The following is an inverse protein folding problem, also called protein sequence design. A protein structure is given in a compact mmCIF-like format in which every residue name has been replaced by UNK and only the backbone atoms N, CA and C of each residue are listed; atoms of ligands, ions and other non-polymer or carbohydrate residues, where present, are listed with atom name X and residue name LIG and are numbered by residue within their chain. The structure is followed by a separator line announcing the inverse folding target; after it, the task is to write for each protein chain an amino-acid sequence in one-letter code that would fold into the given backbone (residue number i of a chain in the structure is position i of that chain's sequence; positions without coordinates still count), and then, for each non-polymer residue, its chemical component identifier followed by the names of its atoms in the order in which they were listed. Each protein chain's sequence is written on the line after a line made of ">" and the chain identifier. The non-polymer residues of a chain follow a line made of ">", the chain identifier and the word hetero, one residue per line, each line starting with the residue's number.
data_IF_745754703077
#
_entry.id   IF_745754703077
#
_cell.length_a   1.000
_cell.length_b   1.000
_cell.length_c   1.000
_cell.angle_alpha   90.00
_cell.angle_beta   90.00
_cell.angle_gamma   90.00
#
_symmetry.space_group_name_H-M   'P 1'
#
loop_
_entity.id
_entity.type
_entity.pdbx_description
1 polymer ?
#
# COMPACT_ATOMS: atom_id res chain seq x y z
N UNK A 1 -33.26 -9.17 20.04
CA UNK A 1 -32.02 -8.31 19.44
C UNK A 1 -31.34 -9.62 18.69
N UNK A 2 -31.80 -9.19 17.62
CA UNK A 2 -30.83 -10.14 16.83
C UNK A 2 -29.19 -9.93 16.55
N UNK A 3 -28.56 -11.03 17.05
CA UNK A 3 -26.89 -10.91 17.64
C UNK A 3 -26.05 -10.48 16.27
N UNK A 4 -25.27 -8.91 16.47
CA UNK A 4 -24.57 -8.96 15.32
C UNK A 4 -23.67 -10.13 15.05
N UNK A 5 -23.94 -10.41 13.33
CA UNK A 5 -23.38 -11.44 13.05
C UNK A 5 -21.70 -10.81 13.11
N UNK A 6 -20.91 -11.73 13.51
CA UNK A 6 -19.20 -11.72 13.17
C UNK A 6 -19.28 -11.62 11.93
N UNK A 7 -18.75 -10.78 11.26
CA UNK A 7 -17.69 -11.44 10.03
C UNK A 7 -16.50 -12.21 10.12
N UNK A 8 -15.88 -13.00 9.30
CA UNK A 8 -14.62 -13.51 10.01
C UNK A 8 -13.83 -13.71 9.01
N UNK A 9 -12.13 -13.60 9.20
CA UNK A 9 -10.80 -13.86 7.72
C UNK A 9 -9.84 -13.88 8.98
N UNK A 10 -8.94 -14.44 7.84
CA UNK A 10 -7.66 -14.90 8.76
C UNK A 10 -6.89 -13.28 9.09
N UNK A 11 -6.97 -12.71 7.56
CA UNK A 11 -6.28 -11.36 7.52
C UNK A 11 -7.38 -9.96 7.42
N UNK A 12 -6.95 -9.00 8.52
CA UNK A 12 -8.06 -8.05 8.07
C UNK A 12 -6.94 -6.46 7.50
N UNK A 13 -7.38 -5.98 6.11
CA UNK A 13 -6.23 -5.42 6.07
C UNK A 13 -7.34 -3.81 5.56
N UNK A 14 -6.80 -2.75 6.55
CA UNK A 14 -7.45 -1.23 6.82
C UNK A 14 -6.67 -0.38 5.82
N UNK A 15 -6.89 -0.37 4.99
CA UNK A 15 -6.52 0.98 3.38
C UNK A 15 -6.13 0.15 2.29
N UNK A 16 -6.44 0.96 1.27
CA UNK A 16 -6.61 -0.01 -0.23
C UNK A 16 -5.66 1.00 -1.02
N UNK A 17 -4.57 1.58 -0.75
CA UNK A 17 -3.22 1.74 -1.12
C UNK A 17 -2.58 0.88 -1.49
N UNK A 18 -1.44 1.11 -2.42
CA UNK A 18 -0.82 -0.03 -2.77
C UNK A 18 -0.20 -0.96 -1.48
N UNK A 19 0.17 -0.18 -0.46
CA UNK A 19 0.56 -1.18 0.28
C UNK A 19 -0.20 -2.24 0.81
N UNK A 20 -1.61 -1.52 0.99
CA UNK A 20 -2.53 -2.72 1.47
C UNK A 20 -3.34 -3.69 0.76
N UNK A 21 -2.87 -3.11 -0.80
CA UNK A 21 -3.93 -3.93 -2.08
C UNK A 21 -2.15 -5.38 -2.19
N UNK A 22 -0.86 -4.63 -2.12
CA UNK A 22 -0.08 -5.72 -2.83
C UNK A 22 0.43 -6.83 -1.44
N UNK A 23 -0.10 -6.48 0.03
CA UNK A 23 -0.18 -7.23 1.13
C UNK A 23 -1.55 -8.52 1.11
N UNK A 24 -2.46 -7.57 0.55
CA UNK A 24 -3.77 -8.45 0.23
C UNK A 24 -3.40 -9.68 -0.49
N UNK A 25 -2.67 -9.10 -1.67
CA UNK A 25 -2.71 -9.99 -3.27
C UNK A 25 -1.71 -11.74 -2.58
N UNK A 26 -0.29 -11.09 -1.66
CA UNK A 26 1.03 -11.87 -1.68
C UNK A 26 0.41 -13.17 -0.32
N UNK A 27 -1.16 -12.60 0.50
CA UNK A 27 -1.60 -13.69 1.44
C UNK A 27 -2.76 -14.34 0.81
N UNK A 28 -3.52 -13.68 -0.57
CA UNK A 28 -4.55 -14.73 -0.65
C UNK A 28 -4.84 -16.11 -1.45
N UNK A 29 -3.46 -16.21 -1.82
CA UNK A 29 -3.49 -18.04 -2.30
C UNK A 29 -3.48 -18.65 -0.84
N UNK A 30 -3.40 -18.21 0.18
CA UNK A 30 -3.23 -19.05 1.23
C UNK A 30 -4.36 -18.78 2.52
N UNK A 31 -4.82 -17.41 2.41
CA UNK A 31 -5.87 -16.78 3.24
C UNK A 31 -7.31 -16.15 2.70
N UNK A 32 -8.36 -16.12 3.46
CA UNK A 32 -8.92 -15.39 3.62
C UNK A 32 -9.16 -13.72 3.65
N UNK A 33 -8.95 -12.93 3.30
CA UNK A 33 -8.45 -11.38 3.46
C UNK A 33 -9.69 -10.56 3.04
N UNK A 34 -10.20 -9.96 4.32
CA UNK A 34 -10.85 -8.58 4.22
C UNK A 34 -9.78 -7.52 3.80
N UNK A 35 -10.20 -6.65 3.05
CA UNK A 35 -9.90 -5.37 2.53
C UNK A 35 -11.02 -3.99 2.80
N UNK A 36 -10.75 -3.18 3.78
CA UNK A 36 -11.39 -1.81 3.78
C UNK A 36 -11.15 -0.50 3.84
N UNK A 37 -11.94 -0.08 3.29
CA UNK A 37 -10.97 1.10 2.45
C UNK A 37 -12.56 1.90 2.80
N UNK A 38 -11.95 3.05 2.93
CA UNK A 38 -13.50 4.37 3.54
C UNK A 38 -13.90 4.96 2.28
N UNK A 39 -13.75 4.78 1.41
CA UNK A 39 -14.29 5.24 -0.36
C UNK A 39 -13.93 4.11 -1.07
N UNK A 40 -14.06 4.26 -2.55
CA UNK A 40 -13.93 3.08 -3.76
C UNK A 40 -12.00 2.95 -3.58
N UNK A 41 -11.88 2.00 -4.09
CA UNK A 41 -10.73 0.78 -3.92
C UNK A 41 -9.70 2.17 -4.71
N UNK A 42 -10.24 2.76 -5.76
CA UNK A 42 -9.52 2.99 -6.43
C UNK A 42 -8.95 4.76 -5.74
N UNK A 43 -9.92 5.26 -4.87
CA UNK A 43 -9.41 6.51 -4.25
C UNK A 43 -8.31 6.66 -2.81
N UNK A 44 -7.05 6.56 -3.49
CA UNK A 44 -6.18 6.39 -2.52
C UNK A 44 -4.74 7.36 -3.06
N UNK A 45 -4.05 8.08 -2.06
CA UNK A 45 -3.01 8.43 -2.55
C UNK A 45 -1.82 7.82 -3.34
N UNK A 46 -1.79 6.68 -3.49
CA UNK A 46 -1.34 6.16 -4.52
C UNK A 46 -1.26 6.43 -6.04
N UNK A 47 -3.00 6.77 -6.67
CA UNK A 47 -3.37 6.95 -7.75
C UNK A 47 -3.13 8.17 -7.88
N UNK A 48 -2.52 9.09 -6.94
CA UNK A 48 -1.98 10.69 -7.08
C UNK A 48 -0.54 10.91 -7.66
N UNK A 49 -0.09 9.40 -7.62
CA UNK A 49 1.51 9.69 -7.71
C UNK A 49 1.63 10.19 -8.84
N UNK A 50 2.35 11.10 -9.42
CA UNK A 50 3.07 11.32 -10.95
C UNK A 50 4.07 10.90 -11.22
N UNK A 51 5.26 10.76 -9.97
CA UNK A 51 6.37 10.34 -10.60
C UNK A 51 6.35 8.76 -10.45
N UNK A 52 8.08 8.74 -11.46
CA UNK A 52 8.04 7.16 -11.05
C UNK A 52 8.51 6.17 -9.88
N UNK A 53 8.72 5.26 -9.92
CA UNK A 53 9.52 4.37 -8.59
C UNK A 53 11.05 4.40 -8.90
N UNK A 54 11.84 4.61 -7.75
CA UNK A 54 13.31 4.62 -7.50
C UNK A 54 13.66 3.32 -7.25
N UNK A 55 14.29 2.62 -8.20
CA UNK A 55 14.71 1.06 -7.80
C UNK A 55 16.35 0.93 -8.99
N UNK A 56 17.10 0.01 -8.35
CA UNK A 56 18.52 -0.42 -8.65
C UNK A 56 17.69 -1.54 -10.25
N UNK A 57 18.01 -1.33 -11.27
CA UNK A 57 17.33 -2.22 -12.57
C UNK A 57 18.40 -2.23 -13.53
N UNK A 58 19.33 -1.21 -13.15
CA UNK A 58 20.45 -1.30 -14.61
C UNK A 58 22.13 -1.62 -13.86
N UNK A 59 22.79 -2.60 -14.88
CA UNK A 59 23.98 -2.54 -13.98
C UNK A 59 24.78 -1.51 -14.08
N UNK A 60 24.24 -0.40 -14.95
CA UNK A 60 25.20 1.15 -14.29
C UNK A 60 25.26 1.38 -13.30
N UNK A 61 24.04 1.03 -12.42
CA UNK A 61 23.85 1.53 -11.35
C UNK A 61 24.21 0.81 -10.36
N UNK A 62 23.98 1.15 -8.38
CA UNK A 62 24.19 0.53 -7.33
C UNK A 62 23.42 0.52 -6.02
N UNK A 63 23.10 -0.26 -5.52
CA UNK A 63 22.42 -0.18 -4.06
C UNK A 63 23.33 0.84 -3.44
N UNK A 64 24.83 0.92 -3.40
CA UNK A 64 25.58 1.87 -2.66
C UNK A 64 25.07 3.29 -2.88
N UNK A 65 25.31 3.41 -4.33
CA UNK A 65 24.99 4.93 -4.85
C UNK A 65 23.44 5.50 -4.51
N UNK A 66 22.39 4.40 -4.70
CA UNK A 66 21.47 5.01 -4.45
C UNK A 66 20.95 5.01 -2.57
N UNK A 67 21.68 4.22 -1.88
CA UNK A 67 21.39 4.46 -0.38
C UNK A 67 22.32 6.12 -0.30
N UNK A 68 23.28 6.21 -0.90
CA UNK A 68 24.68 7.80 -0.65
C UNK A 68 23.46 8.83 -1.20
N UNK A 69 22.70 8.58 -2.56
CA UNK A 69 21.93 9.45 -2.80
C UNK A 69 20.67 10.11 -2.34
N UNK A 70 19.85 9.11 -1.07
CA UNK A 70 19.17 8.93 -0.24
C UNK A 70 19.27 9.54 0.62
N UNK A 71 20.45 9.43 1.32
CA UNK A 71 21.27 10.21 2.67
C UNK A 71 21.45 11.95 2.38
N UNK A 72 21.72 11.64 1.10
CA UNK A 72 21.64 13.42 0.38
C UNK A 72 20.93 14.12 0.21
N UNK A 73 19.50 13.41 -0.30
CA UNK A 73 18.38 14.26 -0.17
C UNK A 73 17.51 14.49 1.13
N UNK A 74 18.20 13.64 2.29
CA UNK A 74 17.16 13.26 3.30
C UNK A 74 17.82 14.48 4.53
N UNK A 75 19.26 14.98 4.37
CA UNK A 75 19.63 15.67 5.24
C UNK A 75 19.87 15.17 6.79
N UNK A 76 19.86 14.25 6.80
CA UNK A 76 20.22 13.81 8.19
C UNK A 76 19.23 13.10 8.48
N UNK A 77 18.22 13.10 8.05
CA UNK A 77 16.64 12.69 8.58
C UNK A 77 16.83 11.12 8.50
N UNK A 78 17.25 10.69 7.62
CA UNK A 78 16.79 8.67 6.63
C UNK A 78 17.88 8.05 8.18
N UNK A 79 17.03 7.39 8.04
CA UNK A 79 17.46 6.04 9.57
C UNK A 79 18.05 5.06 8.95
N UNK A 80 19.61 4.82 8.91
CA UNK A 80 20.06 4.37 7.76
C UNK A 80 19.98 2.71 7.58
N UNK A 81 19.68 2.00 8.40
CA UNK A 81 18.91 0.62 8.43
C UNK A 81 17.94 0.33 7.83
N UNK A 82 16.92 1.37 7.74
CA UNK A 82 15.44 1.46 6.61
C UNK A 82 15.50 1.74 5.62
N UNK A 83 16.85 2.50 5.52
CA UNK A 83 16.76 2.86 3.75
C UNK A 83 17.59 1.67 3.39
N UNK A 84 18.52 1.24 3.80
CA UNK A 84 19.36 0.20 3.51
C UNK A 84 18.54 -1.28 3.00
N UNK A 85 17.84 -1.72 3.85
CA UNK A 85 16.24 -2.38 3.94
C UNK A 85 15.42 -1.85 2.58
N UNK A 86 15.32 -0.84 2.40
CA UNK A 86 14.09 -0.58 1.29
C UNK A 86 14.52 -0.84 -0.14
N UNK A 87 16.04 0.15 0.03
CA UNK A 87 16.88 -0.19 -1.46
C UNK A 87 17.08 -1.53 -1.90
N UNK A 88 17.95 -1.79 -1.04
CA UNK A 88 18.18 -3.35 -1.19
C UNK A 88 16.48 -4.23 -1.82
N UNK A 89 15.28 -4.02 -1.38
CA UNK A 89 14.62 -4.74 -1.74
C UNK A 89 13.48 -3.55 -2.38
N UNK A 90 14.40 -3.53 -3.53
CA UNK A 90 13.49 -1.88 -4.64
C UNK A 90 13.42 -3.10 -5.98
N UNK A 91 14.57 -3.50 -5.99
CA UNK A 91 14.35 -4.83 -7.29
C UNK A 91 13.12 -5.28 -7.45
N UNK A 92 13.75 -5.91 -6.31
CA UNK A 92 12.01 -7.59 -6.66
C UNK A 92 11.17 -7.10 -6.09
N UNK A 93 11.18 -5.40 -5.20
CA UNK A 93 9.39 -5.00 -5.34
C UNK A 93 8.57 -4.58 -7.04
N UNK A 94 9.79 -4.62 -7.49
CA UNK A 94 9.12 -3.80 -9.33
C UNK A 94 8.88 -4.78 -9.71
N UNK A 95 10.65 -6.38 -9.77
CA UNK A 95 9.63 -6.83 -10.22
C UNK A 95 8.19 -7.80 -10.66
N UNK A 96 8.30 -8.01 -9.03
CA UNK A 96 6.74 -7.95 -8.33
C UNK A 96 5.88 -7.38 -8.93
N UNK A 97 5.85 -5.88 -9.15
CA UNK A 97 4.65 -4.66 -9.87
C UNK A 97 4.54 -5.46 -11.46
N UNK A 98 6.05 -5.56 -11.98
CA UNK A 98 6.32 -6.44 -13.51
C UNK A 98 5.24 -7.59 -14.01
N UNK A 99 5.03 -8.56 -12.62
CA UNK A 99 4.49 -9.86 -12.90
C UNK A 99 2.89 -9.57 -12.71
N UNK A 100 2.42 -8.44 -11.83
CA UNK A 100 1.46 -8.01 -11.77
C UNK A 100 0.57 -7.77 -12.85
N UNK A 101 1.57 -7.23 -13.78
CA UNK A 101 1.00 -6.82 -15.20
C UNK A 101 0.95 -5.31 -15.36
N UNK A 102 1.59 -4.22 -13.74
CA UNK A 102 1.95 -2.58 -14.43
C UNK A 102 2.71 -2.52 -15.87
N UNK A 103 1.42 -1.50 -16.30
CA UNK A 103 2.24 -1.13 -17.97
C UNK A 103 3.85 -0.04 -17.75
N UNK A 104 4.71 -0.62 -17.43
CA UNK A 104 5.86 0.50 -17.53
C UNK A 104 6.52 1.07 -18.95
N UNK A 105 6.44 1.75 -18.72
CA UNK A 105 7.53 2.20 -20.34
C UNK A 105 8.19 1.26 -20.59
N UNK A 106 8.43 1.21 -21.72
CA UNK A 106 9.07 0.11 -22.52
C UNK A 106 10.29 0.79 -23.25
N UNK A 107 11.17 0.36 -23.72
CA UNK A 107 12.35 1.25 -24.72
C UNK A 107 12.97 -0.03 -25.04
N UNK A 108 14.04 0.37 -25.73
CA UNK A 108 15.02 -0.69 -26.60
C UNK A 108 16.26 -0.78 -25.96
N UNK A 109 16.80 -0.60 -25.24
CA UNK A 109 17.25 -0.63 -24.11
C UNK A 109 17.68 -2.22 -23.54
N UNK A 110 18.91 -2.62 -23.01
CA UNK A 110 18.64 -4.32 -22.86
C UNK A 110 17.79 -4.63 -21.51
N UNK A 111 17.63 -3.70 -20.74
CA UNK A 111 16.59 -3.99 -19.75
C UNK A 111 15.32 -3.83 -20.37
N UNK A 112 14.76 -3.12 -21.40
CA UNK A 112 14.05 -2.96 -22.31
C UNK A 112 12.77 -2.22 -21.40
N UNK A 113 13.10 -1.47 -20.63
CA UNK A 113 12.32 -0.66 -19.88
C UNK A 113 12.75 0.61 -20.03
N UNK A 114 12.07 2.05 -19.96
CA UNK A 114 13.06 3.10 -19.71
C UNK A 114 12.93 3.49 -18.51
N UNK A 115 13.92 4.02 -18.17
CA UNK A 115 14.58 4.78 -16.89
C UNK A 115 14.75 6.27 -17.16
N UNK A 116 14.05 6.90 -15.99
CA UNK A 116 14.70 8.32 -15.93
C UNK A 116 15.74 8.82 -14.65
N UNK A 117 15.80 10.08 -14.85
CA UNK A 117 16.63 10.40 -13.65
C UNK A 117 16.01 11.71 -13.11
N UNK A 118 15.62 11.51 -11.66
CA UNK A 118 14.55 12.85 -11.57
C UNK A 118 16.19 13.41 -10.35
N UNK A 119 15.67 14.54 -9.45
CA UNK A 119 16.22 15.97 -8.89
C UNK A 119 16.61 14.34 -7.44
N UNK A 120 17.93 14.51 -6.66
CA UNK A 120 18.73 13.52 -5.92
C UNK A 120 19.04 12.53 -6.47
N UNK A 121 18.53 12.23 -7.49
CA UNK A 121 19.81 10.88 -7.95
C UNK A 121 20.68 11.15 -8.68
N UNK A 122 21.66 10.34 -8.27
CA UNK A 122 23.09 10.33 -9.37
C UNK A 122 22.85 9.31 -10.67
N UNK A 123 21.84 8.36 -10.53
CA UNK A 123 21.70 7.46 -11.81
C UNK A 123 20.34 7.65 -12.37
N UNK A 124 20.33 6.70 -13.95
CA UNK A 124 18.99 6.59 -14.10
C UNK A 124 18.10 5.49 -13.54
N UNK A 125 17.20 5.78 -12.58
CA UNK A 125 16.76 4.87 -11.95
C UNK A 125 14.92 4.73 -11.44
N UNK A 126 14.69 5.89 -11.97
CA UNK A 126 13.27 5.79 -11.90
C UNK A 126 12.53 4.96 -12.91
N UNK A 127 11.72 4.34 -12.75
CA UNK A 127 10.96 3.34 -13.82
C UNK A 127 9.71 3.86 -13.75
N UNK A 128 8.93 4.09 -14.93
CA UNK A 128 7.51 5.11 -14.56
C UNK A 128 6.50 4.45 -15.73
N UNK A 129 5.40 4.64 -15.44
CA UNK A 129 4.10 4.26 -16.54
C UNK A 129 3.84 5.62 -17.26
N UNK A 130 4.16 6.13 -18.39
CA UNK A 130 4.31 7.34 -19.04
C UNK A 130 3.80 8.55 -17.85
N UNK A 131 3.05 9.19 -17.26
CA UNK A 131 2.92 10.18 -16.87
C UNK A 131 2.38 10.48 -15.30
N UNK A 132 1.63 9.29 -15.53
CA UNK A 132 0.73 8.53 -14.33
C UNK A 132 1.21 7.20 -13.76
N UNK A 133 2.18 6.97 -12.99
CA UNK A 133 2.93 5.77 -12.80
C UNK A 133 2.01 5.36 -11.48
N UNK A 134 1.70 6.17 -10.50
CA UNK A 134 0.43 5.65 -9.34
C UNK A 134 -0.75 5.21 -10.08
N UNK A 135 -1.13 6.15 -11.00
CA UNK A 135 -2.44 5.53 -11.47
C UNK A 135 -2.41 4.34 -12.01
N UNK A 136 -1.57 4.31 -12.59
CA UNK A 136 -1.23 2.62 -13.56
C UNK A 136 -0.94 1.33 -12.15
N UNK A 137 -0.39 1.38 -11.83
CA UNK A 137 -0.02 0.73 -10.53
C UNK A 137 -1.27 0.10 -9.71
N UNK A 138 -1.89 1.67 -9.36
CA UNK A 138 -3.35 1.20 -8.37
C UNK A 138 -4.46 0.41 -9.16
N UNK A 139 -4.88 0.99 -10.95
CA UNK A 139 -5.76 0.82 -11.71
C UNK A 139 -5.09 -1.17 -11.87
N UNK A 140 -4.01 -1.77 -12.05
CA UNK A 140 -3.46 -2.67 -11.76
C UNK A 140 -4.01 -3.97 -10.80
N UNK A 141 -3.57 -3.13 -9.77
CA UNK A 141 -4.03 -3.86 -8.13
C UNK A 141 -5.13 -4.35 -8.14
N UNK A 142 -6.27 -2.68 -8.58
CA UNK A 142 -7.30 -2.99 -8.14
C UNK A 142 -8.25 -4.30 -9.16
N UNK A 143 -7.75 -4.29 -10.66
CA UNK A 143 -7.91 -5.64 -11.02
C UNK A 143 -7.73 -6.70 -10.56
N UNK A 144 -6.59 -7.07 -10.19
CA UNK A 144 -6.04 -8.57 -9.65
C UNK A 144 -7.14 -8.60 -8.34
N UNK A 145 -7.09 -7.67 -7.46
CA UNK A 145 -7.81 -7.81 -5.96
C UNK A 145 -9.22 -7.87 -6.47
N UNK A 146 -9.78 -7.58 -7.14
CA UNK A 146 -11.17 -7.61 -7.54
C UNK A 146 -11.55 -9.58 -8.05
N UNK A 147 -10.63 -9.51 -8.76
CA UNK A 147 -10.66 -11.07 -9.46
C UNK A 147 -9.67 -11.97 -8.98
N UNK A 148 -9.59 -11.47 -7.30
CA UNK A 148 -8.86 -12.76 -6.22
C UNK A 148 -10.21 -13.12 -5.68
N UNK A 149 -10.50 -14.54 -5.65
CA UNK A 149 -11.55 -15.33 -4.76
C UNK A 149 -11.31 -15.11 -3.11
N UNK A 150 -10.35 -15.14 -2.75
CA UNK A 150 -9.97 -14.83 -1.14
C UNK A 150 -10.05 -13.43 -0.71
N UNK A 151 -10.33 -12.39 -1.42
CA UNK A 151 -10.16 -10.84 -0.99
C UNK A 151 -11.78 -10.56 -0.84
N UNK A 152 -11.87 -10.15 -0.11
CA UNK A 152 -13.41 -9.61 -0.21
C UNK A 152 -13.04 -8.00 0.53
N UNK A 153 -13.43 -7.24 -0.85
CA UNK A 153 -13.37 -5.80 -1.04
C UNK A 153 -14.65 -4.66 0.41
N UNK A 154 -14.26 -4.19 0.94
CA UNK A 154 -15.43 -3.31 2.01
C UNK A 154 -15.38 -2.27 1.80
N UNK A 155 -15.63 -1.58 0.28
CA UNK A 155 -15.74 -0.13 -0.41
C UNK A 155 -16.53 1.09 0.86
N UNK A 156 -16.59 1.98 0.87
CA UNK A 156 -17.20 3.10 1.69
C UNK A 156 -17.56 2.51 3.10
N UNK A 157 -16.45 1.84 3.56
CA UNK A 157 -16.17 1.67 4.90
C UNK A 157 -15.52 1.94 5.75
N UNK A 158 -15.38 2.71 7.27
CA UNK A 158 -14.61 3.17 7.41
C UNK A 158 -13.84 2.32 9.03
N UNK A 159 -13.20 1.55 9.25
CA UNK A 159 -12.39 1.54 10.72
C UNK A 159 -12.31 2.78 11.80
N UNK A 160 -13.76 1.93 12.91
CA UNK A 160 -13.85 3.04 13.78
C UNK A 160 -12.98 2.63 15.01
N UNK A 161 -12.98 1.24 15.66
CA UNK A 161 -12.07 1.27 16.08
C UNK A 161 -11.33 -0.33 16.41
N UNK A 162 -9.90 -0.83 17.14
CA UNK A 162 -9.45 -1.90 17.00
C UNK A 162 -9.87 -2.35 17.88
N UNK A 163 -10.60 -3.95 18.00
CA UNK A 163 -10.98 -5.07 19.34
C UNK A 163 -9.77 -5.68 19.46
N UNK A 164 -9.46 -5.20 21.07
CA UNK A 164 -8.20 -5.73 21.64
C UNK A 164 -8.35 -6.16 22.49
N UNK A 165 -7.93 -7.57 22.81
CA UNK A 165 -8.31 -8.32 24.63
C UNK A 165 -7.94 -7.28 25.46
N UNK A 166 -7.46 -6.30 25.93
CA UNK A 166 -8.08 -4.97 27.01
C UNK A 166 -9.16 -4.74 26.78
N UNK A 167 -9.28 -4.48 26.22
CA UNK A 167 -11.11 -3.46 25.57
C UNK A 167 -11.92 -5.05 26.14
N UNK A 168 -11.24 -5.87 25.62
CA UNK A 168 -12.21 -7.13 26.20
C UNK A 168 -12.61 -7.99 27.02
N UNK A 169 -11.42 -7.27 28.33
CA UNK A 169 -11.30 -7.78 29.57
C UNK A 169 -10.69 -9.02 29.83
N UNK A 170 -9.97 -9.41 28.61
CA UNK A 170 -8.96 -10.64 28.12
C UNK A 170 -7.49 -10.67 28.55
N UNK A 171 -7.07 -11.88 28.78
CA UNK A 171 -5.81 -11.82 30.16
C UNK A 171 -4.64 -11.85 28.63
N UNK A 172 -5.20 -11.97 27.56
CA UNK A 172 -4.03 -11.62 26.55
C UNK A 172 -4.20 -10.05 25.92
N UNK A 173 -3.61 -9.32 25.56
CA UNK A 173 -3.97 -8.01 24.82
C UNK A 173 -3.36 -8.50 23.33
N UNK A 174 -3.55 -8.84 22.43
CA UNK A 174 -3.84 -8.92 21.26
C UNK A 174 -5.08 -8.21 20.14
N UNK A 175 -4.50 -7.50 18.99
CA UNK A 175 -6.27 -7.13 17.85
C UNK A 175 -6.62 -8.70 17.63
N UNK A 176 -7.90 -8.23 17.90
CA UNK A 176 -8.80 -9.40 17.43
C UNK A 176 -9.89 -8.73 16.19
N UNK A 177 -9.30 -7.97 15.65
CA UNK A 177 -10.19 -7.46 14.43
C UNK A 177 -10.75 -6.02 14.40
N UNK A 178 -11.73 -5.36 13.90
CA UNK A 178 -12.02 -4.05 14.18
C UNK A 178 -13.48 -3.73 14.11
N UNK A 179 -13.81 -2.73 14.96
CA UNK A 179 -15.44 -2.59 14.31
C UNK A 179 -15.27 -1.54 13.26
N UNK A 180 -15.94 -1.76 12.07
CA UNK A 180 -16.36 -1.36 10.41
C UNK A 180 -17.84 -0.57 10.50
N UNK A 181 -17.55 0.71 10.48
CA UNK A 181 -18.87 1.50 9.73
C UNK A 181 -19.01 1.52 8.33
N UNK A 182 -19.97 0.40 7.64
CA UNK A 182 -20.91 0.70 6.65
C UNK A 182 -21.84 1.93 6.38
N UNK A 183 -21.07 2.47 5.60
CA UNK A 183 -21.12 3.99 5.68
C UNK A 183 -22.52 4.54 4.80
N UNK A 184 -22.80 3.29 3.91
CA UNK A 184 -24.39 3.57 2.85
C UNK A 184 -25.30 2.65 4.22
N UNK A 185 -25.33 1.73 5.03
CA UNK A 185 -26.60 1.09 5.81
C UNK A 185 -26.14 1.52 6.71
N UNK A 186 -25.47 2.96 7.42
CA UNK A 186 -25.49 3.29 9.29
C UNK A 186 -25.06 2.35 9.66
N UNK A 187 -24.74 1.34 9.87
CA UNK A 187 -24.43 0.08 10.47
C UNK A 187 -23.13 -0.30 10.67
N UNK A 188 -22.33 -0.47 11.84
CA UNK A 188 -21.31 -0.89 12.24
C UNK A 188 -21.36 -2.59 12.64
N UNK A 189 -19.72 -2.76 11.44
CA UNK A 189 -20.08 -4.81 11.28
C UNK A 189 -18.90 -4.76 12.66
N UNK A 190 -19.12 -5.78 12.85
CA UNK A 190 -17.63 -6.64 13.57
C UNK A 190 -16.75 -7.52 13.10
N UNK A 191 -15.79 -7.20 12.64
CA UNK A 191 -14.74 -7.43 11.33
C UNK A 191 -13.90 -8.40 12.38
N UNK A 192 -14.12 -9.75 12.87
CA UNK A 192 -12.83 -10.53 13.47
C UNK A 192 -11.58 -10.69 12.30
N UNK A 193 -10.12 -11.16 12.60
CA UNK A 193 -9.49 -11.74 12.03
C UNK A 193 -8.59 -11.88 13.00
N UNK A 194 -7.71 -13.13 12.68
CA UNK A 194 -6.40 -13.43 13.44
C UNK A 194 -5.19 -12.62 13.45
N UNK A 195 -5.09 -11.67 12.23
CA UNK A 195 -4.37 -10.70 11.98
C UNK A 195 -4.50 -9.15 11.20
N UNK A 196 -4.51 -8.37 11.90
CA UNK A 196 -5.04 -6.76 11.75
C UNK A 196 -3.81 -6.03 11.03
N UNK A 197 -4.20 -5.60 10.02
CA UNK A 197 -2.89 -4.97 9.73
C UNK A 197 -3.42 -3.48 9.30
N UNK A 198 -2.27 -2.23 9.21
CA UNK A 198 -2.68 -1.24 9.50
C UNK A 198 -2.27 -0.42 7.98
N UNK A 199 -2.84 -0.18 6.82
CA UNK A 199 -2.30 0.20 5.46
C UNK A 199 -2.79 1.82 5.02
N UNK A 200 -3.03 2.09 6.33
CA UNK A 200 -4.31 3.90 5.94
C UNK A 200 -3.42 4.55 5.60
N UNK A 201 -2.16 5.03 4.97
CA UNK A 201 -1.28 5.76 4.47
C UNK A 201 -0.91 6.95 5.49
N UNK A 202 -0.91 8.29 4.66
CA UNK A 202 -0.45 9.22 5.72
C UNK A 202 -1.61 9.97 6.20
N UNK A 203 -1.10 11.02 7.23
CA UNK A 203 -2.06 11.98 7.92
C UNK A 203 -2.21 13.67 7.07
N UNK A 204 -1.80 13.57 6.14
CA UNK A 204 -1.79 14.63 5.38
C UNK A 204 -2.70 15.87 5.67
N UNK A 205 -3.76 15.54 6.31
CA UNK A 205 -4.99 16.69 6.42
C UNK A 205 -4.96 16.91 8.10
N UNK A 206 -4.16 16.93 8.38
CA UNK A 206 -3.74 17.44 10.12
C UNK A 206 -3.06 18.63 9.97
N UNK A 207 -2.64 19.20 8.82
CA UNK A 207 -2.41 20.23 8.09
C UNK A 207 -3.06 21.35 7.44
N UNK A 208 -2.98 22.64 7.59
CA UNK A 208 -3.54 23.61 6.49
C UNK A 208 -3.75 23.46 6.01
N UNK A 209 -2.43 23.32 4.73
CA UNK A 209 -2.15 23.16 3.34
C UNK A 209 -1.68 21.48 3.60
N UNK A 210 -1.91 21.39 2.64
CA UNK A 210 -1.25 20.00 2.23
C UNK A 210 -1.76 19.29 0.43
N UNK A 211 -0.44 18.92 -0.19
CA UNK A 211 -1.23 18.70 -1.30
C UNK A 211 -1.36 17.02 -1.38
N UNK A 212 -1.74 16.25 -0.56
CA UNK A 212 -2.59 15.21 -0.15
C UNK A 212 -3.89 15.24 -0.36
N UNK A 213 -4.10 14.08 -1.14
CA UNK A 213 -5.76 14.22 -1.08
C UNK A 213 -6.48 14.03 0.30
N UNK A 214 -7.65 14.20 -0.21
CA UNK A 214 -8.35 14.49 1.29
C UNK A 214 -9.15 13.48 2.14
N UNK A 215 -8.66 12.45 1.35
CA UNK A 215 -8.55 10.83 2.08
C UNK A 215 -7.48 10.78 2.98
N UNK A 216 -6.42 11.55 2.66
CA UNK A 216 -5.23 11.33 3.73
C UNK A 216 -5.13 11.92 4.92
N UNK A 217 -6.36 11.63 5.65
CA UNK A 217 -6.56 11.03 6.98
C UNK A 217 -5.87 10.71 8.56
N UNK A 218 -4.91 9.32 7.52
CA UNK A 218 -4.64 8.25 8.79
C UNK A 218 -5.13 6.94 8.44
#
# INVERSE_FOLDING_TARGET
>A
MAGASVLRFDVLVIGSGLAGQALALLLADTHQVALVTKRSVGDSATAWAQGGIAAVLDDADSVTAHIEDTFTAGVGLCDPTSTQFVVERGHAAIQWLIDQGVPFTRDNSSLGYHLTREGGHSHRRIIHAADATGAAVQQTLNERVAAHPNIRVFERHIAVDLITGEKLGLKANRCLGAYVLDIDDDRVLTVGAAHTVLATGGAGKVYLYTTNPDTATG
#
